data_IF_762621664871
#
_entry.id   IF_762621664871
#
_cell.length_a   1.000
_cell.length_b   1.000
_cell.length_c   1.000
_cell.angle_alpha   90.00
_cell.angle_beta   90.00
_cell.angle_gamma   90.00
#
_symmetry.space_group_name_H-M   'P 1'
#
loop_
_entity.id
_entity.type
_entity.pdbx_description
1 polymer ?
#
# COMPACT_ATOMS: atom_id res chain seq x y z
N UNK A 1 -17.25 0.26 -3.32
CA UNK A 1 -16.94 0.57 -4.72
C UNK A 1 -15.62 0.98 -4.62
N UNK A 2 -14.87 0.90 -5.63
CA UNK A 2 -13.38 1.00 -5.17
C UNK A 2 -13.32 2.05 -6.57
N UNK A 3 -12.69 3.25 -6.23
CA UNK A 3 -12.39 4.02 -7.61
C UNK A 3 -11.15 5.02 -7.57
N UNK A 4 -10.94 5.62 -8.70
CA UNK A 4 -10.07 7.09 -8.81
C UNK A 4 -10.94 8.01 -8.14
N UNK A 5 -10.34 9.40 -7.00
CA UNK A 5 -11.46 10.10 -6.69
C UNK A 5 -10.42 10.95 -6.39
N UNK A 6 -10.34 12.30 -6.47
CA UNK A 6 -10.03 13.66 -6.07
C UNK A 6 -10.98 14.17 -4.99
N UNK A 7 -10.59 14.08 -3.57
CA UNK A 7 -11.47 14.58 -2.26
C UNK A 7 -9.93 15.39 -1.67
N UNK A 8 -11.38 15.60 -0.56
CA UNK A 8 -10.42 16.89 0.50
C UNK A 8 -10.02 16.14 1.77
N UNK A 9 -10.48 15.26 1.62
CA UNK A 9 -10.75 14.33 3.39
C UNK A 9 -9.19 13.67 3.31
N UNK A 10 -8.56 13.70 4.20
CA UNK A 10 -6.65 13.16 4.69
C UNK A 10 -7.14 12.70 6.11
N UNK A 11 -7.73 12.27 7.14
CA UNK A 11 -7.43 12.38 8.66
C UNK A 11 -6.42 11.47 8.48
N UNK A 12 -6.43 10.47 7.97
CA UNK A 12 -5.39 9.53 7.80
C UNK A 12 -4.03 9.80 6.52
N UNK A 13 -4.08 10.46 6.53
CA UNK A 13 -2.71 11.04 5.30
C UNK A 13 -1.60 11.02 6.53
N UNK A 14 -0.45 10.88 5.80
CA UNK A 14 0.91 10.96 6.30
C UNK A 14 1.04 13.09 6.53
N UNK A 15 0.49 13.32 5.62
CA UNK A 15 0.64 15.36 5.00
C UNK A 15 -0.07 15.23 4.14
N UNK A 16 -0.97 16.67 3.96
CA UNK A 16 -1.36 17.18 2.70
C UNK A 16 -0.12 17.27 1.77
N UNK A 17 0.60 16.82 1.70
CA UNK A 17 1.34 17.26 0.39
C UNK A 17 1.66 15.71 -0.03
N UNK A 18 2.14 14.70 0.60
CA UNK A 18 2.07 13.62 0.68
C UNK A 18 0.24 13.19 -0.40
N UNK A 19 -0.59 13.87 0.00
CA UNK A 19 -1.98 13.45 -0.34
C UNK A 19 -1.91 14.09 -1.90
N UNK A 20 -1.62 15.31 -1.89
CA UNK A 20 -1.68 16.05 -3.20
C UNK A 20 -1.40 15.36 -4.16
N UNK A 21 0.57 14.93 -4.07
CA UNK A 21 0.99 14.20 -4.79
C UNK A 21 0.67 13.02 -5.59
N UNK A 22 0.12 12.71 -4.47
CA UNK A 22 -1.12 10.56 -5.09
C UNK A 22 -1.85 11.23 -5.57
N UNK A 23 -2.62 12.47 -6.08
CA UNK A 23 -3.71 12.56 -6.36
C UNK A 23 -2.89 12.92 -8.00
N UNK A 24 -2.00 13.93 -7.81
CA UNK A 24 -1.37 14.47 -8.99
C UNK A 24 -1.26 13.36 -10.07
N UNK A 25 -0.32 12.58 -9.58
CA UNK A 25 0.28 11.07 -9.77
C UNK A 25 -1.08 10.10 -10.20
N UNK A 26 -2.17 10.02 -10.01
CA UNK A 26 -3.53 9.72 -10.14
C UNK A 26 -3.46 7.98 -9.20
N UNK A 27 -2.23 8.03 -8.78
CA UNK A 27 -2.34 6.64 -8.14
C UNK A 27 -3.38 6.25 -7.01
N UNK A 28 -3.67 6.97 -6.41
CA UNK A 28 -4.94 7.14 -5.42
C UNK A 28 -6.12 6.36 -5.70
N UNK A 29 -6.92 5.26 -4.87
CA UNK A 29 -8.17 4.76 -5.22
C UNK A 29 -8.69 4.60 -3.75
N UNK A 30 -9.86 5.16 -3.94
CA UNK A 30 -10.52 5.00 -2.66
C UNK A 30 -11.74 4.16 -2.80
N UNK A 31 -12.05 3.72 -1.11
CA UNK A 31 -13.24 2.55 -1.42
C UNK A 31 -14.49 3.68 -0.61
N UNK A 32 -15.28 3.42 -0.99
CA UNK A 32 -16.97 4.47 -1.28
C UNK A 32 -17.95 3.95 -1.29
N UNK A 33 -18.93 4.18 -0.15
CA UNK A 33 -20.58 3.67 -0.69
C UNK A 33 -21.09 4.84 0.27
N UNK A 34 -22.67 5.24 -0.38
CA UNK A 34 -23.07 6.18 -0.46
C UNK A 34 -22.84 7.32 -0.05
N UNK A 35 -21.63 7.67 -0.39
CA UNK A 35 -21.01 9.09 -0.74
C UNK A 35 -19.91 9.00 0.63
N UNK A 36 -19.55 8.03 1.22
CA UNK A 36 -19.11 8.41 2.56
C UNK A 36 -17.43 6.83 1.85
N UNK A 37 -16.47 7.69 2.21
CA UNK A 37 -15.38 6.98 2.38
C UNK A 37 -14.78 6.25 3.14
N UNK A 38 -14.62 4.75 3.17
CA UNK A 38 -14.41 4.10 3.87
C UNK A 38 -12.73 3.81 4.07
N UNK A 39 -11.75 3.85 3.30
CA UNK A 39 -10.87 3.88 2.88
C UNK A 39 -10.05 3.98 1.87
N UNK A 40 -9.10 2.92 2.00
CA UNK A 40 -7.73 4.23 0.68
C UNK A 40 -6.80 3.45 0.22
N UNK A 41 -6.22 3.06 -0.90
CA UNK A 41 -5.08 2.59 -1.20
C UNK A 41 -4.33 3.23 -2.13
N UNK A 42 -3.10 3.57 -2.18
CA UNK A 42 -2.10 4.56 -3.46
C UNK A 42 -1.43 3.47 -4.13
N UNK A 43 -1.60 3.32 -5.17
CA UNK A 43 -1.11 2.09 -5.82
C UNK A 43 0.37 3.17 -6.75
N UNK A 44 1.32 2.44 -7.06
CA UNK A 44 2.50 3.40 -7.81
C UNK A 44 3.19 2.31 -9.03
N UNK A 45 3.53 2.28 -9.93
CA UNK A 45 4.96 1.99 -10.62
C UNK A 45 5.90 2.72 -10.18
N UNK A 46 6.46 3.50 -9.22
CA UNK A 46 7.43 4.01 -9.23
C UNK A 46 8.01 4.03 -7.58
N UNK A 47 9.28 2.78 -7.53
CA UNK A 47 10.35 2.65 -7.14
C UNK A 47 10.73 3.48 -6.03
N UNK A 48 10.60 3.74 -4.55
CA UNK A 48 11.63 4.32 -3.57
C UNK A 48 12.93 3.81 -3.66
N UNK A 49 14.40 4.99 -3.44
CA UNK A 49 15.43 4.35 -3.23
C UNK A 49 15.52 3.49 -2.56
N UNK A 50 14.88 3.40 -0.71
CA UNK A 50 15.02 2.82 -0.16
C UNK A 50 15.06 1.43 -0.14
N UNK A 51 14.20 0.81 -1.22
CA UNK A 51 13.71 -0.29 -1.79
C UNK A 51 14.99 -1.32 -2.50
N UNK A 52 15.97 0.09 -3.13
CA UNK A 52 16.76 -0.88 -4.41
C UNK A 52 18.13 -1.49 -3.43
N UNK A 53 18.23 -1.91 -2.34
CA UNK A 53 19.22 -2.79 -1.18
C UNK A 53 18.72 -4.23 -1.73
N UNK A 54 17.18 -4.30 -1.44
CA UNK A 54 16.34 -5.49 -0.96
C UNK A 54 16.69 -6.44 -1.98
N UNK A 55 16.92 -7.20 -1.54
CA UNK A 55 16.45 -8.76 -2.58
C UNK A 55 15.57 -8.97 -3.14
N UNK A 56 14.57 -8.81 -4.02
CA UNK A 56 13.42 -8.48 -4.19
C UNK A 56 13.47 -10.08 -5.40
N UNK A 57 11.92 -10.56 -5.03
CA UNK A 57 11.72 -12.18 -5.79
C UNK A 57 11.31 -12.11 -7.36
N UNK A 58 11.72 -10.81 -7.55
CA UNK A 58 11.29 -10.64 -9.42
C UNK A 58 12.38 -9.45 -9.50
N UNK A 59 12.44 -9.49 -10.97
CA UNK A 59 13.55 -7.99 -11.05
C UNK A 59 12.54 -7.26 -11.14
N UNK A 60 13.43 -6.00 -10.88
CA UNK A 60 12.75 -4.55 -10.86
C UNK A 60 11.98 -3.95 -12.21
N UNK A 61 11.24 -2.93 -12.21
CA UNK A 61 10.75 -2.57 -13.84
C UNK A 61 9.33 -2.93 -13.76
N UNK A 62 8.88 -4.07 -13.40
CA UNK A 62 7.69 -4.28 -13.80
C UNK A 62 6.79 -4.79 -12.60
N UNK A 63 6.58 -3.70 -11.50
CA UNK A 63 6.01 -4.19 -10.15
C UNK A 63 5.11 -2.89 -10.02
N UNK A 64 3.97 -3.13 -9.08
CA UNK A 64 3.20 -2.06 -8.49
C UNK A 64 3.85 -2.25 -7.14
N UNK A 65 3.72 -0.95 -6.30
CA UNK A 65 3.90 -0.47 -5.15
C UNK A 65 3.03 0.29 -4.39
N UNK A 66 2.88 -0.39 -3.18
CA UNK A 66 1.77 0.04 -1.71
C UNK A 66 1.99 0.79 -1.39
N UNK A 67 2.08 1.69 -1.35
CA UNK A 67 2.40 3.22 -0.47
C UNK A 67 1.83 3.85 0.68
N UNK A 68 0.52 3.37 0.32
CA UNK A 68 -0.73 3.71 1.93
C UNK A 68 -1.56 2.65 1.64
N UNK A 69 -2.14 2.21 2.66
CA UNK A 69 -3.26 1.83 2.86
C UNK A 69 -3.73 1.49 4.10
N UNK A 70 -5.23 2.07 4.35
CA UNK A 70 -6.12 3.14 5.17
C UNK A 70 -7.06 2.82 5.51
N UNK A 71 -7.65 2.39 6.42
CA UNK A 71 -9.23 2.41 6.79
C UNK A 71 -9.86 3.18 7.60
N UNK A 72 -10.85 3.77 7.11
CA UNK A 72 -11.70 4.91 8.64
C UNK A 72 -11.23 3.81 9.74
N UNK A 73 -11.25 4.80 10.83
CA UNK A 73 -11.87 4.11 12.25
C UNK A 73 -12.59 3.44 12.26
N UNK A 74 -13.61 4.21 11.81
CA UNK A 74 -15.42 3.88 12.03
C UNK A 74 -15.36 2.52 11.28
N UNK A 75 -14.70 2.20 9.98
CA UNK A 75 -15.17 1.27 9.33
C UNK A 75 -14.02 -0.18 9.33
N UNK A 76 -12.92 -0.05 10.70
CA UNK A 76 -11.91 -1.12 10.71
C UNK A 76 -12.71 -2.56 11.39
N UNK A 77 -11.83 -3.37 10.92
CA UNK A 77 -12.47 -4.74 11.33
C UNK A 77 -13.57 -5.19 10.80
N UNK A 78 -13.41 -4.77 9.46
CA UNK A 78 -14.65 -4.99 8.77
C UNK A 78 -14.44 -6.03 7.50
N UNK A 79 -12.95 -5.79 7.19
CA UNK A 79 -12.87 -6.89 6.03
C UNK A 79 -12.60 -6.08 4.38
N UNK A 80 -12.90 -4.43 5.09
CA UNK A 80 -11.95 -3.48 4.04
C UNK A 80 -10.87 -3.53 3.49
N UNK A 81 -9.99 -3.58 4.44
CA UNK A 81 -8.25 -3.53 4.10
C UNK A 81 -7.92 -4.58 2.76
N UNK A 82 -9.12 -6.42 3.40
CA UNK A 82 -8.82 -7.43 2.27
C UNK A 82 -9.01 -6.81 1.11
N UNK A 83 -10.39 -6.06 1.10
CA UNK A 83 -11.12 -5.56 -0.51
C UNK A 83 -10.25 -4.39 -0.94
N UNK A 84 -9.32 -3.89 -0.40
CA UNK A 84 -8.35 -2.80 -1.05
C UNK A 84 -7.50 -3.19 -1.66
N UNK A 85 -6.64 -4.65 -1.03
CA UNK A 85 -5.74 -5.29 -1.34
C UNK A 85 -5.78 -6.22 -2.37
N UNK A 86 -7.08 -7.07 -2.47
CA UNK A 86 -7.57 -7.64 -3.36
C UNK A 86 -7.94 -6.99 -4.86
N UNK A 87 -8.15 -5.52 -4.54
CA UNK A 87 -8.32 -4.89 -6.22
C UNK A 87 -6.74 -4.15 -6.54
N UNK A 88 -6.09 -4.28 -5.73
CA UNK A 88 -4.85 -3.90 -5.99
C UNK A 88 -3.82 -5.04 -6.74
N UNK A 89 -4.24 -6.28 -5.95
CA UNK A 89 -3.84 -7.45 -6.71
C UNK A 89 -4.38 -7.94 -7.97
N UNK A 90 -5.67 -7.72 -8.31
CA UNK A 90 -6.41 -7.88 -9.27
C UNK A 90 -5.92 -7.02 -10.96
N UNK A 91 -5.83 -5.18 -9.88
CA UNK A 91 -5.50 -4.58 -11.09
C UNK A 91 -4.06 -4.30 -11.48
N UNK A 92 -3.36 -5.46 -10.62
CA UNK A 92 -1.51 -5.68 -10.99
C UNK A 92 -1.69 -6.62 -12.29
N UNK A 93 -2.15 -7.81 -11.64
CA UNK A 93 -2.76 -8.92 -12.46
C UNK A 93 -3.22 -8.54 -14.10
N UNK A 94 -4.32 -7.61 -14.22
CA UNK A 94 -4.84 -7.54 -15.23
C UNK A 94 -3.93 -6.19 -15.82
N UNK A 95 -3.38 -5.15 -15.73
CA UNK A 95 -2.21 -4.94 -16.24
C UNK A 95 -1.05 -5.22 -16.12
N UNK A 96 -0.68 -6.79 -15.97
CA UNK A 96 0.71 -7.53 -16.08
C UNK A 96 1.46 -7.14 -15.64
N UNK A 97 1.65 -6.37 -14.20
CA UNK A 97 2.33 -6.72 -13.34
C UNK A 97 3.50 -7.77 -13.13
N UNK A 98 4.40 -7.94 -12.56
CA UNK A 98 4.68 -9.05 -12.51
C UNK A 98 4.62 -9.23 -10.94
N UNK A 99 4.85 -8.58 -9.74
CA UNK A 99 4.91 -8.54 -8.43
C UNK A 99 3.81 -7.31 -7.83
N UNK A 100 3.26 -7.52 -6.53
CA UNK A 100 2.83 -6.68 -5.60
C UNK A 100 4.13 -6.18 -4.57
N UNK A 101 4.61 -5.09 -4.13
CA UNK A 101 5.93 -5.01 -3.51
C UNK A 101 4.93 -3.68 -2.49
N UNK A 102 5.52 -4.02 -0.83
CA UNK A 102 5.51 -2.92 -0.28
C UNK A 102 6.45 -2.85 0.97
N UNK A 103 6.05 -2.05 1.81
CA UNK A 103 7.21 -2.29 3.41
C UNK A 103 5.45 -1.97 4.69
N UNK A 104 5.92 -1.99 5.74
CA UNK A 104 5.19 -1.98 7.19
C UNK A 104 6.04 -1.67 8.10
N UNK A 105 5.66 -1.31 9.20
CA UNK A 105 6.19 -0.80 10.26
C UNK A 105 7.13 -2.50 11.13
N UNK A 106 7.93 -2.83 11.18
CA UNK A 106 8.29 -4.13 11.95
C UNK A 106 7.27 -4.13 13.20
N UNK A 107 7.28 -3.16 14.14
CA UNK A 107 6.34 -3.53 15.42
C UNK A 107 4.74 -3.50 15.06
N UNK A 108 4.07 -3.05 14.24
CA UNK A 108 2.73 -3.33 13.44
C UNK A 108 2.41 -4.75 13.63
N UNK A 109 2.88 -5.43 14.57
CA UNK A 109 2.14 -7.19 14.48
C UNK A 109 1.38 -7.20 13.85
N UNK A 110 0.07 -6.75 13.95
CA UNK A 110 -1.23 -6.58 13.34
C UNK A 110 -1.42 -6.90 11.51
N UNK A 111 -0.19 -5.60 11.41
CA UNK A 111 0.25 -5.77 9.98
C UNK A 111 1.10 -6.79 8.70
N UNK A 112 1.80 -7.15 9.95
CA UNK A 112 3.05 -8.17 9.32
C UNK A 112 1.97 -9.46 9.22
N UNK A 113 1.09 -9.97 9.91
CA UNK A 113 0.48 -11.12 10.56
C UNK A 113 -0.67 -10.77 8.94
N UNK A 114 -1.20 -9.47 8.94
CA UNK A 114 -2.09 -9.41 7.29
C UNK A 114 -1.28 -9.88 6.33
N UNK A 115 -0.13 -9.00 6.24
CA UNK A 115 0.20 -9.38 4.67
C UNK A 115 0.91 -10.85 4.72
N UNK A 116 1.37 -11.52 5.80
CA UNK A 116 1.96 -12.62 5.73
C UNK A 116 0.69 -13.75 5.09
N UNK A 117 -0.15 -13.51 6.03
CA UNK A 117 -1.63 -14.68 5.92
C UNK A 117 -2.08 -14.07 4.45
N UNK A 118 -2.00 -12.92 3.36
CA UNK A 118 -2.27 -13.15 2.21
C UNK A 118 -1.16 -13.69 1.43
N UNK A 119 -0.30 -14.06 2.02
CA UNK A 119 0.67 -14.88 0.78
C UNK A 119 1.72 -14.10 0.37
N UNK A 120 2.30 -12.80 1.05
CA UNK A 120 3.10 -11.78 0.74
C UNK A 120 4.57 -12.22 1.81
N UNK A 121 5.80 -12.38 1.08
CA UNK A 121 7.12 -12.70 1.81
C UNK A 121 7.64 -12.13 1.94
N UNK A 122 8.08 -11.97 3.13
CA UNK A 122 9.21 -10.78 3.95
C UNK A 122 10.81 -11.32 3.12
N UNK A 123 11.28 -10.38 2.90
CA UNK A 123 12.31 -10.19 1.82
C UNK A 123 13.58 -9.22 2.67
N UNK A 124 13.29 -8.38 3.85
CA UNK A 124 14.59 -7.66 4.12
C UNK A 124 13.95 -6.43 5.28
N UNK A 125 14.80 -5.84 5.56
CA UNK A 125 14.11 -4.28 5.83
C UNK A 125 14.85 -3.21 5.88
N UNK A 126 13.82 -2.20 5.84
CA UNK A 126 14.63 -0.90 5.86
C UNK A 126 14.03 0.27 6.82
N UNK A 127 15.08 1.43 6.75
CA UNK A 127 15.00 2.59 7.63
C UNK A 127 14.45 3.78 7.26
N UNK A 128 13.29 4.27 8.07
CA UNK A 128 13.47 5.67 8.17
C UNK A 128 13.55 6.28 9.59
N UNK A 129 14.35 6.71 9.72
CA UNK A 129 15.40 7.07 10.98
C UNK A 129 14.84 8.58 11.12
N UNK A 130 13.78 9.28 10.59
CA UNK A 130 13.29 10.14 10.88
C UNK A 130 11.48 9.98 11.47
N UNK A 131 11.33 8.30 11.38
CA UNK A 131 10.44 8.23 11.85
C UNK A 131 10.18 7.30 12.81
N UNK A 132 11.36 6.31 12.67
CA UNK A 132 11.23 5.22 13.77
C UNK A 132 13.23 4.87 13.92
N UNK A 133 13.71 4.65 14.91
CA UNK A 133 14.81 3.64 14.50
C UNK A 133 14.28 2.21 14.47
N UNK A 134 13.30 1.31 14.87
CA UNK A 134 12.84 -0.05 14.56
C UNK A 134 13.02 0.28 12.95
N UNK A 135 13.08 -0.80 12.35
CA UNK A 135 12.91 -0.95 10.58
C UNK A 135 11.69 -1.14 10.30
N UNK A 136 11.26 -1.20 9.26
CA UNK A 136 10.10 -1.73 8.01
C UNK A 136 10.65 -2.68 7.22
N UNK A 137 9.85 -3.55 7.33
CA UNK A 137 9.44 -4.71 6.84
C UNK A 137 9.41 -4.60 5.29
N UNK A 138 10.00 -5.65 4.20
CA UNK A 138 9.80 -5.29 3.09
C UNK A 138 8.75 -6.93 2.87
N UNK A 139 7.97 -6.25 1.75
CA UNK A 139 7.41 -7.94 1.13
C UNK A 139 6.87 -7.61 -0.13
N UNK A 140 7.09 -8.84 -0.94
CA UNK A 140 6.49 -8.99 -2.19
C UNK A 140 5.44 -9.86 -2.31
N UNK A 141 4.45 -9.58 -3.05
CA UNK A 141 3.32 -11.05 -3.83
C UNK A 141 4.35 -11.22 -4.92
N UNK A 142 4.21 -12.44 -5.55
CA UNK A 142 4.49 -13.02 -7.08
C UNK A 142 3.21 -13.17 -7.59
N UNK A 143 2.96 -12.28 -8.84
CA UNK A 143 1.78 -12.79 -9.00
C UNK A 143 1.53 -14.05 -10.41
#
# INVERSE_FOLDING_TARGET
>A
MISKKIFQWNEFYPSKEAFLRDVERDELYVLEHNSEIFGCVVISAFMDEEYYPIEWLTENGNNIYIHLLAVHPKHQGKGYAQKLMTFAETYAKENHFASVRLDTFSQNKRNNIFYESRCYKRLGDIFFPKQSEYPFHCYELVL
#
